data_IF_674283009039
#
_entry.id   IF_674283009039
#
_cell.length_a   1.000
_cell.length_b   1.000
_cell.length_c   1.000
_cell.angle_alpha   90.00
_cell.angle_beta   90.00
_cell.angle_gamma   90.00
#
_symmetry.space_group_name_H-M   'P 1'
#
loop_
_entity.id
_entity.type
_entity.pdbx_description
1 polymer ?
#
# COMPACT_ATOMS: atom_id res chain seq x y z
N UNK A 1 -57.75 -60.96 45.47
CA UNK A 1 -56.82 -60.92 44.77
C UNK A 1 -55.92 -59.44 44.57
N UNK A 2 -55.14 -58.93 45.24
CA UNK A 2 -55.19 -57.01 45.37
C UNK A 2 -53.61 -57.23 44.37
N UNK A 3 -53.82 -56.57 43.22
CA UNK A 3 -53.02 -56.30 42.14
C UNK A 3 -51.80 -55.29 42.87
N UNK A 4 -50.78 -55.61 43.23
CA UNK A 4 -49.97 -54.16 43.32
C UNK A 4 -49.26 -53.48 42.67
N UNK A 5 -49.73 -52.65 41.66
CA UNK A 5 -48.64 -52.01 40.41
C UNK A 5 -47.92 -51.03 40.69
N UNK A 6 -46.62 -51.93 41.16
CA UNK A 6 -45.35 -51.23 40.88
C UNK A 6 -45.21 -49.99 40.37
N UNK A 7 -45.19 -48.90 40.43
CA UNK A 7 -44.81 -47.44 39.68
C UNK A 7 -42.56 -47.53 39.96
N UNK A 8 -42.10 -48.08 38.46
CA UNK A 8 -41.08 -48.04 38.27
C UNK A 8 -40.44 -46.57 38.23
N UNK A 9 -39.72 -46.18 38.97
CA UNK A 9 -39.04 -44.75 39.31
C UNK A 9 -38.33 -44.34 37.75
N UNK A 10 -39.07 -43.56 36.74
CA UNK A 10 -38.94 -43.10 35.71
C UNK A 10 -37.61 -41.95 36.79
N UNK A 11 -36.05 -42.97 36.20
CA UNK A 11 -34.73 -42.14 36.01
C UNK A 11 -34.74 -40.97 34.95
N UNK A 12 -35.04 -39.53 35.68
CA UNK A 12 -34.75 -38.28 35.12
C UNK A 12 -33.18 -38.28 34.20
N UNK A 13 -33.23 -38.75 33.01
CA UNK A 13 -32.08 -38.21 32.85
C UNK A 13 -31.94 -36.86 32.31
N UNK A 14 -31.22 -36.45 33.56
CA UNK A 14 -31.00 -34.94 33.21
C UNK A 14 -30.41 -34.39 31.74
N UNK A 15 -30.99 -34.24 30.55
CA UNK A 15 -30.35 -33.90 29.72
C UNK A 15 -29.42 -32.80 30.24
N UNK A 16 -28.48 -33.37 29.59
CA UNK A 16 -26.98 -32.41 29.66
C UNK A 16 -26.86 -31.15 28.12
N UNK A 17 -27.71 -30.03 28.58
CA UNK A 17 -27.77 -29.67 27.27
C UNK A 17 -26.39 -28.89 27.45
N UNK A 18 -25.52 -29.98 25.99
CA UNK A 18 -24.31 -29.73 26.19
C UNK A 18 -23.81 -27.90 25.46
N UNK A 19 -23.31 -26.99 26.39
CA UNK A 19 -23.15 -25.69 26.42
C UNK A 19 -22.37 -25.66 25.22
N UNK A 20 -22.69 -25.24 24.07
CA UNK A 20 -21.85 -25.46 22.84
C UNK A 20 -21.46 -23.70 22.82
N UNK A 21 -19.97 -23.86 23.28
CA UNK A 21 -19.30 -22.60 23.83
C UNK A 21 -18.98 -22.20 22.10
N UNK A 22 -19.61 -21.34 21.08
CA UNK A 22 -19.18 -20.98 20.04
C UNK A 22 -18.07 -19.69 20.25
N UNK A 23 -16.58 -19.87 19.54
CA UNK A 23 -15.98 -18.78 19.69
C UNK A 23 -15.96 -18.11 17.91
N UNK A 24 -15.79 -16.82 17.84
CA UNK A 24 -16.00 -16.11 16.92
C UNK A 24 -14.73 -15.23 17.10
N UNK A 25 -13.54 -15.79 15.67
CA UNK A 25 -12.32 -15.22 15.41
C UNK A 25 -12.64 -13.90 14.59
N UNK A 26 -12.55 -13.03 15.31
CA UNK A 26 -12.29 -11.63 14.07
C UNK A 26 -10.91 -11.71 13.75
N UNK A 27 -10.97 -11.64 12.69
CA UNK A 27 -9.29 -11.54 11.63
C UNK A 27 -9.20 -9.63 11.38
N UNK A 28 -7.77 -8.91 11.34
CA UNK A 28 -8.25 -7.95 11.03
C UNK A 28 -6.58 -7.96 10.07
N UNK A 29 -6.96 -7.31 8.89
CA UNK A 29 -6.12 -7.35 8.17
C UNK A 29 -5.86 -5.63 7.60
N UNK A 30 -4.90 -4.60 7.64
CA UNK A 30 -5.01 -3.40 7.58
C UNK A 30 -3.58 -2.80 7.31
N UNK A 31 -3.69 -1.89 6.49
CA UNK A 31 -2.67 -1.26 5.39
C UNK A 31 -2.86 0.20 5.87
N UNK A 32 -2.15 0.82 7.11
CA UNK A 32 -2.11 2.08 7.29
C UNK A 32 -1.63 2.95 6.15
N UNK A 33 -1.64 4.22 6.33
CA UNK A 33 -0.88 5.42 5.85
C UNK A 33 -1.31 6.58 6.40
N UNK A 34 -0.09 7.52 6.61
CA UNK A 34 -0.33 8.89 6.74
C UNK A 34 -1.58 9.63 5.80
N UNK A 35 -3.06 9.54 5.65
CA UNK A 35 -3.69 9.58 4.79
C UNK A 35 -3.94 11.11 4.92
N UNK A 36 -3.74 11.76 6.40
CA UNK A 36 -4.39 13.02 6.82
C UNK A 36 -2.70 13.85 6.20
N UNK A 37 -1.93 13.36 5.80
CA UNK A 37 -0.85 13.73 5.83
C UNK A 37 -0.36 14.97 6.66
N UNK A 38 -0.27 14.14 8.18
CA UNK A 38 0.13 15.38 9.42
C UNK A 38 1.37 14.80 9.29
N UNK A 39 2.06 13.91 8.71
CA UNK A 39 3.48 13.20 9.06
C UNK A 39 3.86 12.05 10.31
N UNK A 40 2.47 11.66 10.82
CA UNK A 40 2.25 10.27 11.59
C UNK A 40 1.35 9.36 10.89
N UNK A 41 1.87 8.04 11.52
CA UNK A 41 0.57 6.91 11.03
C UNK A 41 0.27 6.84 12.60
N UNK A 42 -1.36 7.18 12.57
CA UNK A 42 -2.03 6.85 13.87
C UNK A 42 -3.27 6.52 13.39
N UNK A 43 -4.37 6.53 14.84
CA UNK A 43 -5.85 6.47 14.53
C UNK A 43 -6.35 7.18 14.10
N UNK A 44 -6.44 8.70 14.05
CA UNK A 44 -7.25 10.44 12.88
C UNK A 44 -6.56 9.41 11.74
N UNK A 45 -5.74 8.85 11.07
CA UNK A 45 -5.82 8.18 9.22
C UNK A 45 -7.03 7.20 9.27
N UNK A 46 -7.10 6.32 10.06
CA UNK A 46 -8.58 5.33 9.56
C UNK A 46 -10.01 6.56 9.35
N UNK A 47 -9.91 7.46 10.21
CA UNK A 47 -11.22 8.62 10.20
C UNK A 47 -11.37 8.72 8.73
N UNK A 48 -10.16 9.30 8.17
CA UNK A 48 -10.13 9.99 6.51
C UNK A 48 -9.84 8.92 5.29
N UNK A 49 -9.13 7.48 5.52
CA UNK A 49 -9.05 6.51 4.64
C UNK A 49 -9.91 6.59 4.10
N UNK A 50 -9.63 6.01 2.62
CA UNK A 50 -10.83 6.46 1.62
C UNK A 50 -11.57 7.62 1.32
N UNK A 51 -11.11 8.69 1.72
CA UNK A 51 -11.18 10.26 1.57
C UNK A 51 -10.65 10.78 0.33
N UNK A 52 -10.71 11.31 -1.05
CA UNK A 52 -9.99 11.62 -1.74
C UNK A 52 -9.29 12.70 -0.54
N UNK A 53 -8.09 13.17 -1.46
CA UNK A 53 -6.97 12.58 -1.96
C UNK A 53 -6.53 11.30 -1.29
N UNK A 54 -6.71 11.09 0.10
CA UNK A 54 -5.70 9.82 0.38
C UNK A 54 -4.32 10.57 0.75
N UNK A 55 -3.43 9.61 0.69
CA UNK A 55 -2.49 10.12 0.66
C UNK A 55 -1.61 10.46 -0.43
N UNK A 56 -0.61 11.13 -0.74
CA UNK A 56 -0.19 11.80 -1.97
C UNK A 56 1.04 11.29 -2.14
N UNK A 57 1.33 10.61 -3.37
CA UNK A 57 2.93 9.37 -3.58
C UNK A 57 3.62 10.86 -4.33
N UNK A 58 5.12 11.51 -3.91
CA UNK A 58 5.51 11.91 -5.16
C UNK A 58 5.89 10.98 -5.92
N UNK A 59 6.29 11.19 -7.38
CA UNK A 59 7.23 10.65 -8.00
C UNK A 59 8.75 10.75 -8.04
N UNK A 60 9.44 9.76 -7.87
CA UNK A 60 10.65 10.12 -7.26
C UNK A 60 11.82 9.94 -8.39
N UNK A 61 11.88 11.43 -9.36
CA UNK A 61 12.43 11.61 -10.27
C UNK A 61 13.68 12.45 -10.42
N UNK A 62 13.83 13.00 -8.30
CA UNK A 62 14.74 13.65 -8.15
C UNK A 62 16.40 12.90 -8.61
N UNK A 63 17.20 13.75 -7.88
CA UNK A 63 18.91 13.46 -7.38
C UNK A 63 19.28 13.81 -5.98
N UNK A 64 18.79 13.29 -5.02
CA UNK A 64 18.42 13.87 -3.55
C UNK A 64 20.19 13.88 -3.40
N UNK A 65 21.31 13.23 -3.26
CA UNK A 65 22.24 12.78 -3.19
C UNK A 65 23.14 13.43 -4.20
N UNK A 66 22.55 14.04 -5.39
CA UNK A 66 23.68 14.72 -5.95
C UNK A 66 24.64 14.09 -6.61
N UNK A 67 24.42 12.18 -6.70
CA UNK A 67 25.89 11.19 -7.21
C UNK A 67 25.60 11.35 -8.89
N UNK A 68 24.40 12.10 -9.84
CA UNK A 68 24.65 12.02 -11.19
C UNK A 68 23.19 10.61 -11.46
N UNK A 69 22.69 10.02 -10.62
CA UNK A 69 21.72 9.27 -10.82
C UNK A 69 20.16 9.35 -10.13
N UNK A 70 19.36 9.11 -10.97
CA UNK A 70 17.99 9.55 -10.81
C UNK A 70 17.39 8.69 -9.44
N UNK A 71 16.81 9.01 -8.61
CA UNK A 71 16.35 8.57 -7.30
C UNK A 71 15.75 7.38 -7.39
N UNK A 72 14.52 7.21 -8.62
CA UNK A 72 13.80 6.13 -9.38
C UNK A 72 14.77 4.93 -9.62
N UNK A 73 15.99 5.01 -10.29
CA UNK A 73 16.95 4.34 -9.75
C UNK A 73 17.92 3.78 -9.82
N UNK A 74 18.24 4.79 -8.38
CA UNK A 74 19.07 4.55 -7.94
C UNK A 74 18.83 3.89 -6.74
N UNK A 75 19.91 2.96 -6.09
CA UNK A 75 19.61 1.59 -4.96
C UNK A 75 20.49 2.15 -3.57
N UNK A 76 20.53 3.08 -3.67
CA UNK A 76 20.80 3.72 -2.61
C UNK A 76 21.34 5.06 -2.16
N UNK A 77 20.34 5.58 -1.48
CA UNK A 77 20.13 7.71 -2.29
C UNK A 77 20.32 7.83 -0.46
N UNK A 78 21.85 8.75 -0.67
CA UNK A 78 22.65 8.95 0.67
C UNK A 78 21.50 10.21 1.78
N UNK A 79 20.91 10.62 2.81
CA UNK A 79 20.70 11.28 3.41
C UNK A 79 19.50 10.94 3.81
N UNK A 80 18.28 12.05 4.04
CA UNK A 80 17.09 12.05 4.59
C UNK A 80 16.06 11.05 3.84
N UNK A 81 14.94 10.16 4.25
CA UNK A 81 14.18 9.53 3.67
C UNK A 81 13.18 10.17 2.93
N UNK A 82 13.27 9.65 1.89
CA UNK A 82 12.18 9.96 0.64
C UNK A 82 10.93 8.74 0.00
N UNK A 83 10.95 7.62 0.92
CA UNK A 83 10.00 6.99 0.48
C UNK A 83 8.96 7.09 1.59
N UNK A 84 7.47 7.10 1.10
CA UNK A 84 6.53 7.14 2.00
C UNK A 84 6.25 6.10 3.04
N UNK A 85 6.30 5.77 4.12
CA UNK A 85 6.28 4.60 5.12
C UNK A 85 4.24 4.26 4.98
N UNK A 86 4.71 2.41 4.84
CA UNK A 86 3.29 1.82 5.29
C UNK A 86 3.12 1.02 6.27
N UNK A 87 2.37 0.69 6.87
CA UNK A 87 2.08 0.03 8.08
C UNK A 87 1.33 -1.24 7.51
N UNK A 88 1.82 -2.49 7.31
CA UNK A 88 0.74 -3.51 7.28
C UNK A 88 0.85 -4.52 8.54
N UNK A 89 -0.23 -4.10 9.59
CA UNK A 89 -1.03 -4.83 10.28
C UNK A 89 -1.62 -6.14 9.82
N UNK A 90 -1.49 -7.15 10.99
CA UNK A 90 -1.86 -8.55 10.41
C UNK A 90 -2.34 -8.88 12.20
N UNK A 91 -3.96 -9.22 12.53
CA UNK A 91 -4.36 -9.40 14.13
C UNK A 91 -5.13 -10.83 13.73
N UNK A 92 -4.73 -11.99 14.34
CA UNK A 92 -6.10 -12.42 15.34
C UNK A 92 -6.04 -13.53 14.15
N UNK A 93 -4.65 -13.95 13.18
CA UNK A 93 -5.35 -15.10 12.38
C UNK A 93 -4.99 -15.90 12.70
N UNK A 94 -6.10 -17.39 12.92
CA UNK A 94 -5.40 -18.31 13.44
C UNK A 94 -3.49 -19.00 11.99
N UNK A 95 -2.85 -19.70 13.25
CA UNK A 95 -1.57 -20.02 12.25
C UNK A 95 -1.23 -18.94 11.55
N UNK A 96 -1.19 -18.19 11.60
CA UNK A 96 -0.42 -16.71 11.16
C UNK A 96 1.20 -16.94 10.28
N UNK A 97 1.56 -17.81 11.16
CA UNK A 97 3.14 -18.34 10.41
C UNK A 97 3.27 -19.45 9.16
N UNK A 98 1.73 -19.88 8.93
CA UNK A 98 1.01 -20.77 8.02
C UNK A 98 0.27 -20.13 7.10
N UNK A 99 -0.03 -18.75 7.22
CA UNK A 99 -0.65 -18.20 5.83
C UNK A 99 0.18 -17.12 5.00
N UNK A 100 -0.50 -17.31 3.82
CA UNK A 100 0.06 -16.63 2.59
C UNK A 100 -0.21 -15.41 2.55
N UNK A 101 0.24 -13.95 1.97
CA UNK A 101 -0.20 -12.71 2.11
C UNK A 101 0.24 -12.24 0.54
N UNK A 102 -0.76 -11.48 0.13
CA UNK A 102 -0.63 -11.34 -1.67
C UNK A 102 -1.24 -9.96 -1.23
N UNK A 103 0.26 -9.27 -2.22
CA UNK A 103 0.08 -7.86 -2.25
C UNK A 103 -0.16 -7.61 -4.21
N UNK A 104 -1.70 -7.14 -4.71
CA UNK A 104 -1.72 -6.53 -5.76
C UNK A 104 -1.90 -5.14 -5.63
N UNK A 105 -0.31 -4.32 -6.67
CA UNK A 105 -0.54 -2.81 -7.19
C UNK A 105 0.03 -2.65 -8.46
N UNK A 106 0.08 -1.38 -8.79
CA UNK A 106 0.58 -1.32 -10.37
C UNK A 106 1.86 -1.18 -10.05
N UNK A 107 2.65 -2.48 -9.92
CA UNK A 107 3.90 -2.28 -9.75
C UNK A 107 5.25 -1.58 -10.92
N UNK A 108 5.86 -0.81 -10.85
CA UNK A 108 6.97 -0.84 -11.77
C UNK A 108 8.16 -1.87 -11.12
N UNK A 109 8.90 -2.64 -11.93
CA UNK A 109 10.01 -3.51 -11.72
C UNK A 109 11.29 -2.84 -11.42
N UNK A 110 12.01 -2.69 -10.72
CA UNK A 110 13.07 -1.75 -10.23
C UNK A 110 13.75 -2.61 -11.54
N UNK A 111 15.09 -1.99 -12.14
CA UNK A 111 15.92 -2.05 -12.86
C UNK A 111 16.94 -2.84 -12.57
N UNK A 112 17.41 -3.52 -13.42
CA UNK A 112 18.28 -4.62 -13.54
C UNK A 112 19.84 -4.45 -12.88
N UNK A 113 20.05 -2.96 -13.05
CA UNK A 113 21.27 -2.34 -12.18
C UNK A 113 20.86 -1.11 -12.63
N UNK A 114 21.66 0.06 -11.19
CA UNK A 114 21.70 1.22 -11.06
C UNK A 114 21.58 2.02 -12.39
N UNK A 115 21.15 3.26 -12.51
CA UNK A 115 20.85 4.28 -13.63
C UNK A 115 20.15 3.47 -14.59
N UNK A 116 19.67 1.44 -14.53
CA UNK A 116 19.19 1.61 -15.55
C UNK A 116 17.62 1.69 -16.24
N UNK A 117 17.18 1.59 -17.11
CA UNK A 117 16.03 1.53 -17.78
C UNK A 117 14.48 1.23 -17.05
N UNK A 118 13.24 2.43 -16.53
CA UNK A 118 12.70 2.28 -15.83
C UNK A 118 11.16 0.85 -16.52
N UNK A 119 10.72 0.26 -16.00
CA UNK A 119 10.19 -0.78 -16.36
C UNK A 119 8.22 0.12 -16.23
N UNK A 120 7.58 -0.30 -16.76
CA UNK A 120 5.97 -0.12 -16.24
C UNK A 120 5.67 -0.02 -15.15
N UNK A 121 4.30 0.62 -15.04
CA UNK A 121 3.89 0.74 -13.61
C UNK A 121 4.03 1.64 -13.02
N UNK A 122 3.62 2.15 -11.96
CA UNK A 122 3.17 3.26 -11.05
C UNK A 122 4.02 3.68 -10.12
N UNK A 123 3.95 2.28 -8.87
CA UNK A 123 4.23 2.53 -7.35
C UNK A 123 5.62 1.26 -7.42
N UNK A 124 6.46 1.11 -6.63
CA UNK A 124 7.23 0.38 -5.87
C UNK A 124 6.86 -0.21 -4.38
N UNK A 125 7.24 -1.16 -3.95
CA UNK A 125 6.94 -1.35 -2.34
C UNK A 125 8.11 -2.09 -2.22
N UNK A 126 9.29 -1.51 -1.16
CA UNK A 126 10.25 -1.61 -0.43
C UNK A 126 10.14 -2.49 0.51
N UNK A 127 10.89 -3.33 1.18
CA UNK A 127 11.01 -3.93 2.32
C UNK A 127 12.06 -3.28 3.58
N UNK A 128 13.11 -2.09 2.83
CA UNK A 128 13.66 -0.93 3.25
C UNK A 128 13.40 0.27 2.97
N UNK A 129 13.94 1.96 3.97
CA UNK A 129 13.70 2.60 3.24
C UNK A 129 15.23 3.14 1.91
N UNK A 130 14.64 4.32 1.54
CA UNK A 130 15.32 4.97 0.87
C UNK A 130 16.72 5.23 0.95
N UNK A 131 17.10 5.88 1.89
CA UNK A 131 18.63 5.75 3.02
C UNK A 131 19.17 4.73 3.17
N UNK A 132 18.70 3.47 2.93
CA UNK A 132 19.87 2.00 3.18
C UNK A 132 19.62 1.41 1.75
N UNK A 133 20.67 1.09 1.61
CA UNK A 133 20.84 0.31 0.48
C UNK A 133 20.44 -0.96 0.11
N UNK A 134 19.45 -1.06 -0.69
CA UNK A 134 18.62 -1.85 -1.49
C UNK A 134 18.83 -2.69 -2.41
N UNK A 135 18.38 -4.32 -2.48
CA UNK A 135 18.22 -5.11 -4.06
C UNK A 135 17.68 -5.09 -4.80
N UNK A 136 17.36 -4.42 -5.49
CA UNK A 136 16.41 -4.78 -6.73
C UNK A 136 15.71 -5.76 -6.81
N UNK A 137 16.28 -7.37 -6.32
CA UNK A 137 15.78 -8.49 -6.37
C UNK A 137 14.36 -8.61 -5.76
N UNK A 138 13.58 -9.40 -5.88
CA UNK A 138 12.05 -9.69 -5.13
C UNK A 138 12.71 -10.24 -3.96
N UNK A 139 11.97 -9.40 -2.83
CA UNK A 139 11.91 -10.13 -1.70
C UNK A 139 12.35 -12.04 -1.57
N UNK A 140 10.96 -12.65 -2.06
CA UNK A 140 11.30 -14.26 -2.38
C UNK A 140 12.78 -14.79 -3.38
N UNK A 141 13.16 -14.00 -3.63
CA UNK A 141 14.63 -14.06 -4.13
C UNK A 141 15.48 -13.74 -3.38
N UNK A 142 15.41 -13.34 -1.79
CA UNK A 142 16.37 -12.86 -0.99
C UNK A 142 16.78 -11.05 -1.35
N UNK A 143 16.26 -10.34 -1.89
CA UNK A 143 15.97 -8.80 -2.06
C UNK A 143 15.24 -7.76 -1.56
N UNK A 144 15.26 -6.67 -1.68
CA UNK A 144 14.39 -5.82 -0.68
C UNK A 144 13.03 -5.69 -1.75
N UNK A 145 12.88 -6.14 -2.82
CA UNK A 145 11.38 -5.61 -3.39
C UNK A 145 10.53 -6.24 -3.43
N UNK A 146 9.35 -5.92 -3.14
CA UNK A 146 7.75 -6.54 -2.87
C UNK A 146 7.47 -6.65 -3.69
N UNK A 147 7.54 -7.44 -5.00
CA UNK A 147 6.93 -7.55 -6.35
C UNK A 147 5.38 -7.49 -5.80
N UNK A 148 4.77 -7.52 -6.64
CA UNK A 148 3.16 -8.05 -7.07
C UNK A 148 2.76 -9.34 -7.02
N UNK A 149 1.89 -9.89 -6.06
CA UNK A 149 1.45 -11.03 -6.15
C UNK A 149 -0.22 -11.18 -6.26
N UNK A 150 -0.70 -11.38 -7.08
CA UNK A 150 -2.03 -11.65 -7.32
C UNK A 150 -2.68 -12.66 -6.80
N UNK A 151 -3.49 -13.34 -5.79
CA UNK A 151 -4.36 -14.26 -5.54
C UNK A 151 -5.04 -14.68 -6.64
N UNK A 152 -5.26 -16.19 -7.63
CA UNK A 152 -5.83 -16.42 -8.49
C UNK A 152 -6.48 -17.69 -7.88
N UNK A 153 -7.13 -17.81 -6.68
CA UNK A 153 -7.90 -18.87 -5.83
C UNK A 153 -7.15 -20.04 -6.00
N UNK A 154 -6.05 -20.62 -6.97
CA UNK A 154 -5.42 -21.88 -7.03
C UNK A 154 -4.21 -21.86 -6.44
N UNK A 155 -3.22 -21.15 -6.52
CA UNK A 155 -1.82 -21.33 -6.15
C UNK A 155 -1.57 -20.70 -4.75
N UNK A 156 -1.89 -21.13 -3.85
CA UNK A 156 -1.61 -20.67 -2.39
C UNK A 156 -0.14 -20.51 -2.20
N UNK A 157 0.90 -21.16 -2.69
CA UNK A 157 2.25 -20.80 -2.54
C UNK A 157 3.03 -19.66 -3.26
N UNK A 158 2.03 -19.19 -3.83
CA UNK A 158 2.51 -17.84 -4.85
C UNK A 158 2.37 -16.65 -3.66
N UNK A 159 1.79 -16.96 -2.51
CA UNK A 159 1.88 -15.48 -1.74
C UNK A 159 3.28 -15.69 -0.84
N UNK A 160 3.26 -14.12 0.20
CA UNK A 160 4.64 -14.14 0.71
C UNK A 160 4.10 -15.35 2.14
N UNK A 161 5.09 -15.50 2.70
CA UNK A 161 5.15 -15.99 4.15
C UNK A 161 5.29 -14.57 5.20
N UNK A 162 4.51 -14.68 6.75
CA UNK A 162 5.40 -13.53 7.17
C UNK A 162 6.61 -13.70 6.98
N UNK A 163 7.46 -14.33 7.78
CA UNK A 163 8.96 -14.34 7.72
C UNK A 163 9.37 -13.48 6.53
N UNK A 164 8.98 -13.84 4.96
CA UNK A 164 9.40 -13.18 4.23
C UNK A 164 9.47 -11.72 3.84
N UNK A 165 7.85 -11.54 4.73
CA UNK A 165 7.90 -9.54 4.80
C UNK A 165 8.26 -9.34 5.77
N UNK A 166 9.21 -10.30 6.48
CA UNK A 166 9.70 -9.52 7.69
C UNK A 166 8.98 -9.23 9.18
N UNK A 167 7.43 -9.75 9.17
CA UNK A 167 6.54 -9.79 10.20
C UNK A 167 6.44 -10.32 11.49
N UNK A 168 7.19 -10.06 12.45
CA UNK A 168 7.62 -10.66 13.60
C UNK A 168 6.05 -11.26 14.45
N UNK A 169 6.21 -12.46 14.30
CA UNK A 169 4.26 -13.18 14.33
C UNK A 169 4.53 -13.41 16.15
N UNK A 170 3.57 -12.66 16.64
CA UNK A 170 3.38 -12.99 18.06
C UNK A 170 2.10 -14.28 17.74
N UNK A 171 1.78 -15.60 18.75
CA UNK A 171 1.04 -15.61 18.95
C UNK A 171 0.32 -15.94 20.56
N UNK A 172 -0.54 -16.12 20.44
CA UNK A 172 -1.25 -16.35 21.72
C UNK A 172 -2.36 -17.56 21.47
N UNK A 173 -2.54 -18.89 22.67
CA UNK A 173 -3.47 -20.02 21.95
C UNK A 173 -5.10 -19.43 23.15
N UNK A 174 -5.67 -19.15 22.18
CA UNK A 174 -7.45 -19.04 22.45
C UNK A 174 -7.87 -20.13 22.08
N UNK A 175 -8.64 -20.78 22.80
CA UNK A 175 -9.69 -22.53 23.11
C UNK A 175 -8.58 -23.43 22.30
N UNK A 176 -7.34 -23.07 22.44
CA UNK A 176 -6.51 -24.34 21.77
C UNK A 176 -6.23 -24.11 20.06
N UNK A 177 -6.21 -23.32 19.63
CA UNK A 177 -5.81 -22.39 18.65
C UNK A 177 -4.86 -21.44 18.48
N UNK A 178 -3.98 -21.57 18.03
CA UNK A 178 -2.59 -20.58 17.75
C UNK A 178 -3.00 -19.54 17.55
N UNK A 179 -3.44 -18.42 17.67
CA UNK A 179 -3.49 -17.25 17.23
C UNK A 179 -2.31 -15.63 17.03
N UNK A 180 -2.22 -15.68 15.61
CA UNK A 180 -0.96 -14.80 15.63
C UNK A 180 -1.08 -13.49 14.88
N UNK A 181 -0.38 -12.52 15.37
CA UNK A 181 -0.95 -11.17 15.12
C UNK A 181 0.98 -10.81 15.03
N UNK A 182 0.74 -10.11 13.77
CA UNK A 182 2.27 -9.42 13.54
C UNK A 182 1.82 -7.87 12.79
N UNK A 183 3.05 -6.85 12.64
CA UNK A 183 3.11 -5.82 12.16
C UNK A 183 4.58 -5.88 11.19
N UNK A 184 4.46 -5.10 9.72
CA UNK A 184 5.35 -4.52 8.90
C UNK A 184 5.41 -3.25 8.46
N UNK A 185 6.37 -2.17 8.42
CA UNK A 185 6.60 -1.15 7.93
C UNK A 185 7.44 -1.16 6.29
N UNK A 186 6.66 -1.32 5.58
CA UNK A 186 6.80 -1.24 4.44
C UNK A 186 7.03 0.32 3.56
N UNK A 187 7.78 0.22 2.42
CA UNK A 187 8.07 1.83 1.91
C UNK A 187 7.52 1.99 0.58
N UNK A 188 7.08 3.12 -0.32
CA UNK A 188 6.43 3.10 -1.16
C UNK A 188 6.95 4.21 -1.61
N UNK A 189 6.85 3.79 -2.87
CA UNK A 189 8.07 4.83 -4.00
C UNK A 189 6.97 5.22 -5.03
N UNK A 190 6.96 6.36 -5.41
CA UNK A 190 6.18 7.29 -6.71
C UNK A 190 7.05 6.91 -7.85
N UNK A 191 6.91 5.68 -9.07
CA UNK A 191 7.52 5.73 -10.50
C UNK A 191 6.73 6.53 -11.50
N UNK A 192 5.40 6.11 -11.32
CA UNK A 192 4.83 7.33 -12.25
C UNK A 192 3.38 7.47 -12.63
N UNK A 193 2.79 8.91 -12.48
CA UNK A 193 1.36 9.51 -12.56
C UNK A 193 0.49 9.04 -12.89
N UNK A 194 0.70 8.19 -14.42
CA UNK A 194 0.08 8.15 -15.25
C UNK A 194 -1.27 6.95 -15.00
N UNK A 195 -0.79 6.29 -14.09
CA UNK A 195 -2.05 4.72 -13.98
C UNK A 195 -1.82 4.17 -12.15
N UNK A 196 -2.03 5.63 -11.19
CA UNK A 196 -2.40 4.96 -9.85
C UNK A 196 -3.13 3.91 -9.97
N UNK A 197 -3.04 3.11 -9.58
CA UNK A 197 -4.06 1.36 -8.73
C UNK A 197 -4.00 1.83 -7.55
N UNK A 198 -5.32 1.08 -7.16
CA UNK A 198 -4.58 0.84 -5.09
C UNK A 198 -4.45 -0.21 -5.30
N UNK A 199 -3.60 -0.31 -3.96
CA UNK A 199 -2.82 -1.26 -3.42
C UNK A 199 -3.96 -2.15 -2.66
N UNK A 200 -4.25 -3.64 -3.28
CA UNK A 200 -4.97 -4.52 -2.39
C UNK A 200 -3.56 -5.44 -1.52
N UNK A 201 -4.08 -5.83 -0.18
CA UNK A 201 -3.67 -6.78 0.71
C UNK A 201 -4.91 -7.87 0.39
N UNK A 202 -4.58 -9.12 0.65
CA UNK A 202 -5.29 -10.42 0.92
C UNK A 202 -4.77 -11.60 1.39
N UNK A 203 -4.89 -11.80 2.69
CA UNK A 203 -4.40 -13.00 3.79
C UNK A 203 -5.01 -14.11 3.77
N UNK A 204 -4.32 -15.04 2.99
CA UNK A 204 -5.52 -16.70 2.84
C UNK A 204 -4.69 -17.58 3.96
N UNK A 205 -5.27 -18.32 4.55
CA UNK A 205 -5.15 -19.68 5.66
C UNK A 205 -5.51 -20.66 4.91
N UNK A 206 -4.46 -21.70 4.70
CA UNK A 206 -4.42 -22.84 4.61
C UNK A 206 -4.98 -23.89 5.33
N UNK A 207 -6.02 -24.29 5.86
CA UNK A 207 -6.78 -24.71 7.13
C UNK A 207 -6.58 -26.09 6.97
N UNK A 208 -6.39 -27.11 5.07
CA UNK A 208 -6.20 -28.37 5.19
C UNK A 208 -4.80 -28.80 6.55
N UNK A 209 -4.77 -28.17 7.25
CA UNK A 209 -3.24 -28.73 7.92
C UNK A 209 -3.84 -28.85 9.65
N UNK A 210 -5.01 -28.78 9.76
CA UNK A 210 -5.72 -28.50 11.00
C UNK A 210 -6.39 -30.22 11.76
N UNK A 211 -6.34 -30.81 10.54
CA UNK A 211 -6.83 -32.42 10.94
C UNK A 211 -6.31 -33.53 11.74
N UNK A 212 -6.66 -32.73 13.35
CA UNK A 212 -7.02 -33.61 13.96
C UNK A 212 -8.06 -34.21 14.43
N UNK A 213 -8.57 -35.36 14.47
CA UNK A 213 -9.48 -36.10 14.45
C UNK A 213 -11.09 -35.60 15.66
N UNK A 214 -11.74 -35.43 15.15
CA UNK A 214 -13.51 -35.09 15.91
C UNK A 214 -13.63 -34.27 15.80
N UNK A 215 -13.59 -32.09 15.37
CA UNK A 215 -14.14 -31.86 14.87
C UNK A 215 -14.21 -30.83 14.07
N UNK A 216 -14.94 -30.53 12.86
CA UNK A 216 -15.28 -29.65 12.22
C UNK A 216 -15.70 -28.50 12.47
N UNK A 217 -15.04 -27.46 12.42
CA UNK A 217 -15.48 -26.02 12.17
C UNK A 217 -14.92 -25.52 10.87
N UNK A 218 -16.13 -25.50 9.92
CA UNK A 218 -16.42 -25.53 8.89
C UNK A 218 -15.07 -25.20 7.95
N UNK A 219 -15.00 -26.11 6.98
CA UNK A 219 -13.83 -25.89 6.11
C UNK A 219 -14.61 -25.61 5.03
N UNK A 220 -14.41 -24.42 4.60
CA UNK A 220 -15.37 -23.61 3.49
C UNK A 220 -14.01 -22.19 3.57
N UNK A 221 -13.57 -22.39 2.13
CA UNK A 221 -13.15 -21.01 1.76
C UNK A 221 -11.96 -20.16 2.21
N UNK A 222 -10.63 -20.03 1.16
CA UNK A 222 -10.25 -18.70 1.88
C UNK A 222 -11.07 -17.35 2.02
N UNK A 223 -10.90 -16.96 3.15
CA UNK A 223 -11.07 -15.79 4.02
C UNK A 223 -10.38 -14.90 3.24
N UNK A 224 -10.79 -14.32 2.25
CA UNK A 224 -10.50 -12.75 1.41
C UNK A 224 -10.46 -11.43 2.78
N UNK A 225 -10.39 -11.03 3.45
CA UNK A 225 -10.13 -9.68 3.50
C UNK A 225 -9.37 -8.94 2.55
N UNK A 226 -10.21 -7.94 1.59
CA UNK A 226 -9.21 -7.13 0.83
C UNK A 226 -9.81 -6.00 1.34
N UNK A 227 -8.43 -5.10 1.43
CA UNK A 227 -8.58 -3.68 1.46
C UNK A 227 -7.69 -2.84 0.10
N UNK A 228 -8.36 -1.66 0.02
CA UNK A 228 -8.37 -0.98 -1.03
C UNK A 228 -7.96 0.49 -0.68
N UNK A 229 -6.72 0.62 -0.37
CA UNK A 229 -6.38 2.09 -0.56
C UNK A 229 -5.92 3.01 -1.84
N UNK A 230 -7.02 4.12 -2.11
CA UNK A 230 -6.71 5.38 -2.77
C UNK A 230 -5.50 5.45 -2.92
N UNK A 231 -4.31 5.71 -3.59
CA UNK A 231 -3.07 6.38 -3.92
C UNK A 231 -3.10 7.55 -4.62
N UNK A 232 -3.49 8.43 -4.68
CA UNK A 232 -3.40 9.65 -5.60
C UNK A 232 -1.83 10.12 -5.73
N UNK A 233 -0.96 10.10 -6.98
CA UNK A 233 -0.04 10.22 -7.82
C UNK A 233 0.45 11.59 -8.30
N UNK A 234 1.57 12.59 -7.65
CA UNK A 234 1.49 13.61 -8.43
C UNK A 234 3.14 13.65 -8.83
N UNK A 235 2.54 14.23 -10.10
CA UNK A 235 3.83 14.72 -10.70
C UNK A 235 4.52 16.15 -10.45
N UNK A 236 5.04 16.11 -9.46
CA UNK A 236 5.95 17.66 -9.60
C UNK A 236 7.24 17.54 -9.93
N UNK A 237 6.68 18.72 -11.39
CA UNK A 237 7.63 18.85 -11.81
C UNK A 237 8.48 19.90 -11.04
N UNK A 238 9.46 19.49 -10.52
CA UNK A 238 10.54 20.30 -9.88
C UNK A 238 10.91 20.90 -10.64
N UNK A 239 11.20 21.98 -12.01
CA UNK A 239 11.71 22.78 -12.60
C UNK A 239 12.79 23.42 -11.89
N UNK A 240 14.20 22.54 -12.08
CA UNK A 240 14.88 22.58 -11.35
C UNK A 240 14.90 24.09 -10.42
N UNK A 241 16.02 24.41 -9.75
CA UNK A 241 16.00 25.66 -9.33
C UNK A 241 17.21 26.35 -10.05
N UNK A 242 16.91 27.78 -10.55
CA UNK A 242 17.83 28.34 -11.25
C UNK A 242 18.97 28.50 -10.11
N UNK A 243 20.42 27.82 -9.88
CA UNK A 243 21.23 27.57 -9.19
C UNK A 243 21.72 29.19 -9.48
N UNK A 244 21.54 30.52 -8.78
CA UNK A 244 22.44 31.48 -9.00
C UNK A 244 23.77 30.96 -8.57
N UNK A 245 24.66 30.26 -8.89
CA UNK A 245 26.18 30.27 -8.64
C UNK A 245 26.48 30.96 -9.38
N UNK A 246 26.70 32.64 -9.43
CA UNK A 246 26.81 33.32 -10.38
C UNK A 246 27.48 34.71 -9.89
N UNK A 247 27.99 34.70 -8.14
CA UNK A 247 28.52 36.21 -8.26
C UNK A 247 29.41 36.71 -8.57
N UNK A 248 29.06 37.49 -10.10
CA UNK A 248 29.68 38.41 -10.44
C UNK A 248 29.84 39.31 -9.49
N UNK A 249 30.83 38.91 -8.64
CA UNK A 249 31.61 40.24 -7.57
C UNK A 249 32.30 41.06 -8.92
N UNK A 250 32.34 42.31 -9.15
CA UNK A 250 33.15 43.09 -9.80
C UNK A 250 34.27 43.26 -8.43
N UNK A 251 35.65 43.75 -9.15
CA UNK A 251 36.53 44.13 -8.38
C UNK A 251 36.67 44.97 -7.82
N UNK A 252 35.66 45.37 -6.92
CA UNK A 252 35.43 46.31 -6.22
C UNK A 252 34.25 45.89 -5.09
N UNK A 253 33.65 44.90 -4.63
CA UNK A 253 33.13 44.16 -3.56
C UNK A 253 31.94 44.66 -3.28
N UNK A 254 30.87 45.93 -4.47
CA UNK A 254 29.83 46.28 -4.05
C UNK A 254 28.64 45.51 -4.49
N UNK A 255 27.43 45.52 -4.16
CA UNK A 255 26.32 44.67 -5.33
C UNK A 255 25.49 45.41 -6.41
N UNK A 256 25.42 44.62 -7.15
CA UNK A 256 24.79 45.50 -8.15
C UNK A 256 23.78 45.33 -8.47
N UNK A 257 22.90 46.31 -7.93
CA UNK A 257 21.40 46.61 -8.29
C UNK A 257 21.08 46.57 -9.53
N UNK A 258 20.48 45.17 -9.95
CA UNK A 258 19.79 45.69 -11.50
C UNK A 258 18.08 46.41 -11.35
N UNK A 259 18.59 47.50 -11.33
CA UNK A 259 16.94 48.59 -11.92
C UNK A 259 16.47 47.68 -13.35
N UNK A 260 15.12 47.37 -12.94
CA UNK A 260 14.49 47.03 -14.36
C UNK A 260 13.48 48.31 -14.62
N UNK A 261 14.15 48.58 -15.40
CA UNK A 261 13.33 49.75 -16.06
C UNK A 261 12.34 49.35 -17.58
N UNK A 262 11.30 49.24 -16.71
CA UNK A 262 10.09 48.69 -17.56
C UNK A 262 9.78 49.91 -18.52
N UNK A 263 10.56 49.72 -19.93
CA UNK A 263 10.03 50.87 -20.90
C UNK A 263 8.97 50.59 -21.51
N UNK A 264 8.18 51.37 -22.19
CA UNK A 264 6.56 51.17 -22.00
C UNK A 264 7.06 51.45 -23.62
N UNK A 265 6.46 50.49 -24.86
CA UNK A 265 6.13 50.93 -26.05
C UNK A 265 4.64 50.32 -26.56
N UNK A 266 4.12 51.54 -26.68
CA UNK A 266 2.90 51.76 -27.38
C UNK A 266 2.28 51.00 -28.44
N UNK A 267 1.27 50.13 -28.54
CA UNK A 267 0.03 50.13 -29.65
C UNK A 267 0.52 50.22 -31.17
N UNK A 268 0.19 48.98 -31.90
CA UNK A 268 -0.11 49.45 -33.64
C UNK A 268 -1.09 48.36 -33.48
N UNK A 269 -2.20 48.81 -34.20
CA UNK A 269 -3.32 48.86 -34.61
C UNK A 269 -3.60 48.22 -36.16
N UNK A 270 -3.74 47.06 -36.39
CA UNK A 270 -3.89 47.02 -37.90
C UNK A 270 -4.04 45.88 -38.35
N UNK A 271 -4.79 44.40 -38.04
CA UNK A 271 -5.48 43.67 -39.29
C UNK A 271 -6.45 42.86 -38.86
N UNK A 272 -7.26 42.73 -39.30
CA UNK A 272 -8.60 41.57 -39.02
C UNK A 272 -8.29 40.94 -40.72
N UNK A 273 -8.29 39.43 -39.96
CA UNK A 273 -8.73 38.49 -41.24
C UNK A 273 -9.67 37.25 -40.31
N UNK A 274 -11.31 37.62 -40.97
CA UNK A 274 -11.86 36.67 -39.99
C UNK A 274 -11.33 35.19 -41.73
N UNK A 275 -11.30 34.07 -40.49
CA UNK A 275 -11.35 33.01 -41.75
C UNK A 275 -12.30 31.43 -40.09
N UNK A 276 -12.89 31.31 -40.15
CA UNK A 276 -13.64 30.43 -39.60
C UNK A 276 -13.11 29.16 -40.13
N UNK A 277 -13.23 27.65 -40.02
CA UNK A 277 -13.30 26.54 -40.02
C UNK A 277 -12.77 24.92 -38.72
N UNK A 278 -13.42 24.37 -38.30
CA UNK A 278 -13.11 22.96 -37.98
C UNK A 278 -11.71 22.35 -37.27
N UNK A 279 -11.80 21.80 -35.76
CA UNK A 279 -12.23 20.67 -35.89
C UNK A 279 -12.04 20.46 -34.06
N UNK A 280 -12.28 19.65 -33.51
CA UNK A 280 -12.49 18.78 -32.42
C UNK A 280 -11.43 19.12 -31.06
N UNK A 281 -12.07 19.56 -30.50
CA UNK A 281 -11.81 19.58 -29.14
C UNK A 281 -12.87 19.23 -28.23
N UNK A 282 -12.43 17.83 -27.85
CA UNK A 282 -13.56 17.06 -27.12
C UNK A 282 -13.41 16.88 -25.89
N UNK A 283 -14.52 17.64 -25.28
CA UNK A 283 -14.37 17.74 -23.39
C UNK A 283 -14.49 16.78 -23.03
N UNK A 284 -13.59 15.73 -22.33
CA UNK A 284 -14.08 14.80 -20.94
C UNK A 284 -14.69 15.73 -19.82
N UNK A 285 -15.72 15.69 -19.82
CA UNK A 285 -16.56 16.25 -18.93
C UNK A 285 -16.41 14.57 -17.87
N UNK A 286 -15.63 13.96 -16.75
CA UNK A 286 -15.78 13.20 -15.96
C UNK A 286 -16.90 13.33 -15.06
N UNK A 287 -17.39 12.55 -15.69
CA UNK A 287 -19.12 12.05 -14.82
C UNK A 287 -18.83 10.96 -14.07
N UNK A 288 -18.55 11.18 -12.87
CA UNK A 288 -18.57 10.29 -11.43
C UNK A 288 -20.12 9.62 -11.35
N UNK A 289 -20.28 8.52 -12.16
CA UNK A 289 -22.06 7.84 -11.58
C UNK A 289 -21.20 6.83 -9.96
N UNK A 290 -21.98 7.71 -8.89
CA UNK A 290 -21.74 6.88 -7.68
C UNK A 290 -23.34 6.36 -7.36
N UNK A 291 -23.08 5.00 -7.86
CA UNK A 291 -24.26 4.06 -7.30
C UNK A 291 -24.13 3.86 -5.75
N UNK A 292 -24.76 3.85 -5.12
CA UNK A 292 -24.77 3.81 -3.89
C UNK A 292 -25.30 1.90 -3.64
N UNK A 293 -24.82 1.79 -1.95
CA UNK A 293 -25.55 0.22 -1.59
C UNK A 293 -24.53 -0.74 -1.06
N UNK A 294 -23.91 -1.74 -0.47
CA UNK A 294 -24.50 -1.67 0.98
C UNK A 294 -23.16 -1.55 2.01
#
# INVERSE_FOLDING_TARGET
MKTKTAIHPLTASCGMVSDKATWVIIHKVDLQIDSNNDGKIDAEDDIVEGNAPGRLLIVNNGDADNDGIIDNRDFSIDGEPLFTEAKLTISNFPYLENCRIFLSYDASTPPDTEGGALAGGSVRIWAKQSNEARSPLAVKGGGDFVAPVVWNGENYNEGYTAAELGIDVTSTEAGGISVGSGEVTLYLEGINSANAKDISVIVVSNLNYLWHGERFIGGDSAKTTTFDMPISLLEAEFTGGRSLSGEHMNSHGLPLVLNDDFDGHQANPANAAFTPDNEDARSTRITTWQTWAR
#
